data_IF_869502103656
#
_entry.id   IF_869502103656
#
_cell.length_a   1.000
_cell.length_b   1.000
_cell.length_c   1.000
_cell.angle_alpha   90.00
_cell.angle_beta   90.00
_cell.angle_gamma   90.00
#
_symmetry.space_group_name_H-M   'P 1'
#
loop_
_entity.id
_entity.type
_entity.pdbx_description
1 polymer ?
#
# COMPACT_ATOMS: atom_id res chain seq x y z
N UNK A 1 -25.00 9.79 14.80
CA UNK A 1 -25.56 9.56 13.96
C UNK A 1 -24.91 7.73 13.14
N UNK A 2 -25.46 7.03 13.45
CA UNK A 2 -25.41 5.59 13.32
C UNK A 2 -24.73 5.68 11.48
N UNK A 3 -24.41 4.60 11.85
CA UNK A 3 -23.26 4.73 10.08
C UNK A 3 -23.75 4.01 9.15
N UNK A 4 -23.84 4.00 8.03
CA UNK A 4 -24.35 3.16 7.35
C UNK A 4 -23.91 1.53 7.28
N UNK A 5 -24.96 0.76 7.58
CA UNK A 5 -23.96 -0.79 7.20
C UNK A 5 -23.07 -1.04 6.24
N UNK A 6 -22.59 -1.94 5.96
CA UNK A 6 -22.22 -2.54 4.54
C UNK A 6 -22.52 -3.54 4.20
N UNK A 7 -23.37 -3.60 4.69
CA UNK A 7 -24.85 -4.82 4.15
C UNK A 7 -25.36 -3.80 2.46
N UNK A 8 -25.22 -2.85 2.66
CA UNK A 8 -25.87 -2.42 1.18
C UNK A 8 -25.17 -2.79 -0.09
N UNK A 9 -23.73 -2.96 -0.37
CA UNK A 9 -23.41 -3.36 -1.34
C UNK A 9 -23.50 -4.99 -1.68
N UNK A 10 -23.79 -5.97 -0.76
CA UNK A 10 -24.13 -7.25 -0.98
C UNK A 10 -25.38 -7.54 -1.08
N UNK A 11 -26.66 -6.66 -0.57
CA UNK A 11 -28.13 -6.80 -1.29
C UNK A 11 -28.00 -6.32 -2.73
N UNK A 12 -27.11 -4.81 -2.84
CA UNK A 12 -27.39 -4.32 -4.55
C UNK A 12 -26.82 -5.37 -5.19
N UNK A 13 -25.64 -6.39 -5.12
CA UNK A 13 -25.29 -7.18 -5.97
C UNK A 13 -26.16 -8.27 -6.43
N UNK A 14 -27.07 -8.54 -4.93
CA UNK A 14 -27.81 -9.85 -4.98
C UNK A 14 -28.75 -9.74 -5.42
N UNK A 15 -29.45 -8.56 -5.54
CA UNK A 15 -30.60 -8.02 -6.44
C UNK A 15 -30.01 -8.01 -8.16
N UNK A 16 -29.14 -7.16 -8.58
CA UNK A 16 -28.81 -7.85 -9.90
C UNK A 16 -28.80 -8.50 -10.79
N UNK A 17 -28.07 -9.76 -9.96
CA UNK A 17 -27.45 -11.10 -10.77
C UNK A 17 -29.25 -11.46 -10.67
N UNK A 18 -29.88 -11.60 -9.67
CA UNK A 18 -31.86 -12.37 -9.78
C UNK A 18 -32.47 -11.54 -10.78
N UNK A 19 -32.13 -10.03 -10.83
CA UNK A 19 -32.82 -9.84 -12.26
C UNK A 19 -32.15 -9.86 -13.25
N UNK A 20 -31.11 -10.21 -13.76
CA UNK A 20 -29.84 -10.69 -14.73
C UNK A 20 -30.69 -12.03 -15.07
N UNK A 21 -30.38 -12.99 -13.92
CA UNK A 21 -31.12 -14.21 -14.14
C UNK A 21 -33.00 -14.18 -14.49
N UNK A 22 -33.28 -13.48 -14.13
CA UNK A 22 -34.95 -13.42 -14.69
C UNK A 22 -34.86 -12.88 -16.27
N UNK A 23 -34.21 -11.98 -16.48
CA UNK A 23 -34.32 -11.46 -18.12
C UNK A 23 -34.00 -12.59 -18.52
N UNK A 24 -33.02 -13.44 -18.44
CA UNK A 24 -32.57 -14.31 -19.69
C UNK A 24 -33.30 -15.55 -19.37
N UNK A 25 -34.19 -15.92 -17.93
CA UNK A 25 -35.14 -16.34 -18.17
C UNK A 25 -36.16 -16.38 -19.44
N UNK A 26 -36.62 -14.73 -18.93
CA UNK A 26 -37.91 -14.52 -19.68
C UNK A 26 -37.54 -14.51 -21.35
N UNK A 27 -35.95 -14.11 -21.38
CA UNK A 27 -35.91 -14.66 -22.69
C UNK A 27 -36.27 -15.68 -23.41
N UNK A 28 -35.57 -16.81 -22.70
CA UNK A 28 -35.19 -18.32 -23.27
C UNK A 28 -36.40 -18.80 -23.58
N UNK A 29 -37.32 -18.75 -22.15
CA UNK A 29 -38.93 -18.67 -21.81
C UNK A 29 -39.58 -18.31 -23.71
N UNK A 30 -39.36 -16.98 -23.62
CA UNK A 30 -40.43 -16.34 -24.72
C UNK A 30 -39.97 -17.58 -26.27
N UNK A 31 -38.71 -17.12 -26.28
CA UNK A 31 -38.17 -17.67 -27.74
C UNK A 31 -38.26 -19.51 -27.91
N UNK A 32 -38.30 -19.97 -26.63
CA UNK A 32 -38.54 -21.66 -26.69
C UNK A 32 -40.08 -21.59 -27.09
N UNK A 33 -41.13 -20.78 -26.47
CA UNK A 33 -42.69 -21.03 -26.68
C UNK A 33 -42.82 -20.52 -28.27
N UNK A 34 -41.88 -19.63 -28.52
CA UNK A 34 -42.04 -18.78 -29.85
C UNK A 34 -42.03 -20.12 -30.95
N UNK A 35 -41.01 -20.55 -30.95
CA UNK A 35 -40.22 -21.53 -31.83
C UNK A 35 -40.87 -22.95 -31.44
N UNK A 36 -41.18 -23.43 -30.47
CA UNK A 36 -42.17 -24.39 -29.55
C UNK A 36 -43.65 -24.48 -30.41
N UNK A 37 -44.15 -23.94 -30.66
CA UNK A 37 -45.31 -23.30 -30.33
C UNK A 37 -46.00 -24.18 -32.16
N UNK A 38 -45.49 -23.76 -33.04
CA UNK A 38 -45.56 -24.38 -34.59
C UNK A 38 -45.73 -25.79 -34.63
N UNK A 39 -44.38 -26.19 -33.69
CA UNK A 39 -44.39 -27.83 -33.64
C UNK A 39 -45.69 -28.73 -32.58
N UNK A 40 -46.21 -28.12 -31.64
CA UNK A 40 -47.03 -28.77 -30.50
C UNK A 40 -48.26 -28.17 -30.73
N UNK A 41 -48.83 -27.43 -32.00
CA UNK A 41 -50.06 -26.58 -32.13
C UNK A 41 -50.78 -26.78 -33.36
N UNK A 42 -51.79 -27.54 -33.78
CA UNK A 42 -52.38 -27.54 -35.29
C UNK A 42 -51.96 -25.91 -36.03
N UNK A 43 -51.61 -26.24 -37.19
CA UNK A 43 -51.43 -24.89 -37.65
C UNK A 43 -52.64 -24.25 -37.70
N UNK A 44 -53.81 -24.63 -38.35
CA UNK A 44 -54.97 -24.54 -38.07
C UNK A 44 -55.78 -23.56 -37.04
N UNK A 45 -55.14 -23.68 -36.03
CA UNK A 45 -55.73 -23.06 -34.95
C UNK A 45 -55.62 -21.53 -34.22
N UNK A 46 -56.90 -21.28 -34.29
CA UNK A 46 -56.76 -19.49 -34.19
C UNK A 46 -56.16 -19.15 -32.72
N UNK A 47 -55.69 -20.11 -32.17
CA UNK A 47 -54.59 -19.19 -31.12
C UNK A 47 -53.36 -19.56 -31.26
N UNK A 48 -53.00 -20.21 -32.33
CA UNK A 48 -51.48 -20.25 -32.69
C UNK A 48 -50.79 -18.82 -33.21
N UNK A 49 -51.75 -17.87 -33.42
CA UNK A 49 -50.57 -16.28 -33.59
C UNK A 49 -50.77 -15.70 -32.68
N UNK A 50 -51.91 -15.65 -31.44
CA UNK A 50 -51.94 -14.81 -30.75
C UNK A 50 -50.76 -15.47 -29.50
N UNK A 51 -50.27 -16.53 -29.20
CA UNK A 51 -49.23 -17.29 -28.58
C UNK A 51 -48.14 -16.53 -29.30
N UNK A 52 -47.76 -16.98 -30.36
CA UNK A 52 -46.98 -16.66 -30.58
C UNK A 52 -46.00 -14.81 -30.72
N UNK A 53 -47.16 -14.48 -30.61
CA UNK A 53 -46.52 -12.27 -30.50
C UNK A 53 -46.77 -12.00 -28.85
N UNK A 54 -47.20 -13.01 -28.24
CA UNK A 54 -47.01 -13.06 -27.12
C UNK A 54 -45.68 -13.39 -26.70
N UNK A 55 -45.54 -14.69 -27.27
CA UNK A 55 -44.26 -15.24 -26.81
C UNK A 55 -42.52 -14.48 -27.28
N UNK A 56 -43.22 -13.74 -28.45
CA UNK A 56 -42.17 -12.54 -29.16
C UNK A 56 -42.12 -11.40 -28.13
N UNK A 57 -43.32 -10.87 -27.70
CA UNK A 57 -43.48 -10.01 -26.56
C UNK A 57 -42.63 -9.95 -25.43
N UNK A 58 -42.95 -11.34 -25.12
CA UNK A 58 -42.07 -12.22 -23.66
C UNK A 58 -40.44 -11.69 -24.14
N UNK A 59 -40.07 -12.50 -25.13
CA UNK A 59 -38.75 -12.13 -25.36
C UNK A 59 -38.07 -10.95 -25.58
N UNK A 60 -39.08 -9.99 -26.38
CA UNK A 60 -38.58 -9.04 -26.46
C UNK A 60 -38.40 -7.96 -25.17
N UNK A 61 -39.34 -8.11 -24.36
CA UNK A 61 -38.90 -7.48 -22.41
C UNK A 61 -38.03 -8.25 -22.03
N UNK A 62 -37.44 -9.52 -22.63
CA UNK A 62 -35.88 -10.40 -21.85
C UNK A 62 -34.69 -9.40 -22.25
N UNK A 63 -34.93 -9.23 -23.65
CA UNK A 63 -33.60 -8.18 -24.22
C UNK A 63 -33.66 -7.51 -24.14
N UNK A 64 -34.57 -5.98 -23.50
CA UNK A 64 -34.58 -5.13 -23.24
C UNK A 64 -33.63 -4.80 -21.80
N UNK A 65 -34.30 -5.33 -21.21
CA UNK A 65 -34.11 -5.78 -19.63
C UNK A 65 -32.85 -6.22 -19.24
N UNK A 66 -32.48 -6.89 -20.33
CA UNK A 66 -30.93 -7.16 -19.82
C UNK A 66 -29.78 -6.29 -20.48
N UNK A 67 -30.83 -5.52 -21.56
CA UNK A 67 -29.65 -4.10 -22.60
C UNK A 67 -29.94 -2.93 -21.45
N UNK A 68 -30.30 -2.84 -20.50
CA UNK A 68 -30.94 -1.68 -19.55
C UNK A 68 -29.95 -2.17 -18.35
N UNK A 69 -29.88 -3.46 -17.90
CA UNK A 69 -29.05 -3.88 -16.78
C UNK A 69 -27.78 -3.71 -17.03
N UNK A 70 -27.15 -3.98 -18.52
CA UNK A 70 -25.48 -4.24 -18.56
C UNK A 70 -24.94 -2.97 -19.08
N UNK A 71 -25.75 -2.30 -19.49
CA UNK A 71 -25.52 -1.21 -20.50
C UNK A 71 -25.99 0.61 -19.87
N UNK A 72 -27.14 0.00 -19.95
CA UNK A 72 -27.30 1.67 -19.60
C UNK A 72 -27.76 1.83 -18.17
N UNK A 73 -27.70 0.91 -17.37
CA UNK A 73 -27.68 1.33 -15.91
C UNK A 73 -25.86 1.28 -15.53
N UNK A 74 -25.28 1.10 -15.75
CA UNK A 74 -23.57 1.37 -15.29
C UNK A 74 -23.29 2.55 -15.60
N UNK A 75 -23.44 3.13 -17.36
CA UNK A 75 -23.20 4.63 -18.08
C UNK A 75 -24.23 5.54 -17.14
N UNK A 76 -25.64 5.16 -16.74
CA UNK A 76 -26.28 6.21 -15.91
C UNK A 76 -25.60 6.51 -14.75
N UNK A 77 -25.71 5.59 -14.16
CA UNK A 77 -25.18 5.56 -12.61
C UNK A 77 -23.88 6.07 -12.67
N UNK A 78 -22.97 6.02 -13.25
CA UNK A 78 -21.57 6.74 -13.40
C UNK A 78 -21.90 7.90 -13.53
N UNK A 79 -22.88 8.38 -14.37
CA UNK A 79 -23.05 9.69 -14.37
C UNK A 79 -23.61 10.86 -13.30
N UNK A 80 -24.39 9.99 -13.09
CA UNK A 80 -25.61 10.37 -11.60
C UNK A 80 -24.52 10.40 -10.32
N UNK A 81 -23.35 9.36 -10.61
CA UNK A 81 -22.89 9.52 -9.10
C UNK A 81 -22.09 10.67 -9.38
N UNK A 82 -21.02 10.91 -10.28
CA UNK A 82 -20.39 11.86 -10.97
C UNK A 82 -21.22 13.21 -10.68
N UNK A 83 -22.40 13.63 -11.24
CA UNK A 83 -23.30 14.84 -10.93
C UNK A 83 -23.68 15.00 -9.23
N UNK A 84 -23.93 13.75 -8.37
CA UNK A 84 -23.67 13.64 -7.13
C UNK A 84 -22.38 13.91 -6.45
N UNK A 85 -21.32 13.85 -6.98
CA UNK A 85 -20.51 14.00 -6.07
C UNK A 85 -19.79 15.54 -6.11
N UNK A 86 -20.30 15.65 -7.25
CA UNK A 86 -20.00 17.11 -7.65
C UNK A 86 -21.13 18.36 -6.91
N UNK A 87 -22.73 17.86 -6.37
CA UNK A 87 -23.13 18.24 -5.89
C UNK A 87 -23.28 18.09 -4.09
N UNK A 88 -22.42 17.13 -3.86
CA UNK A 88 -22.37 17.38 -2.18
C UNK A 88 -20.98 17.36 -1.51
N UNK A 89 -19.83 17.71 -2.74
CA UNK A 89 -18.98 18.35 -2.13
C UNK A 89 -18.13 19.18 -3.61
N UNK A 90 -18.92 20.25 -3.83
CA UNK A 90 -18.63 20.99 -4.86
C UNK A 90 -17.25 21.75 -4.82
N UNK A 91 -16.57 22.41 -3.50
CA UNK A 91 -15.60 22.90 -3.24
C UNK A 91 -14.48 21.57 -3.97
N UNK A 92 -14.43 20.28 -3.19
CA UNK A 92 -13.09 19.32 -3.39
C UNK A 92 -13.31 19.29 -5.15
N UNK A 93 -14.16 18.96 -5.56
CA UNK A 93 -15.00 18.70 -7.12
C UNK A 93 -13.99 19.85 -8.07
N UNK A 94 -14.61 21.32 -7.33
CA UNK A 94 -13.95 22.63 -7.56
C UNK A 94 -12.25 22.62 -8.24
N UNK A 95 -11.69 22.15 -6.53
CA UNK A 95 -10.63 22.22 -6.61
C UNK A 95 -9.71 21.19 -7.31
N UNK A 96 -10.02 20.59 -7.97
CA UNK A 96 -10.07 18.94 -8.65
C UNK A 96 -9.20 18.01 -7.72
N UNK A 97 -9.87 17.81 -5.97
CA UNK A 97 -9.27 16.93 -4.95
C UNK A 97 -10.36 15.87 -5.38
N UNK A 98 -9.95 14.41 -5.96
CA UNK A 98 -10.52 13.37 -6.00
C UNK A 98 -10.95 12.15 -4.57
N UNK A 99 -10.03 12.84 -3.07
CA UNK A 99 -9.85 12.02 -2.24
C UNK A 99 -8.94 12.54 -1.15
N UNK A 100 -9.46 12.51 0.07
CA UNK A 100 -8.60 12.76 1.18
C UNK A 100 -8.36 11.68 2.09
N UNK A 101 -7.81 11.06 2.44
CA UNK A 101 -7.35 9.85 3.41
C UNK A 101 -6.77 10.49 4.74
N UNK A 102 -7.02 10.08 5.29
CA UNK A 102 -6.76 10.18 7.16
C UNK A 102 -4.92 9.65 6.97
N UNK A 103 -4.14 8.71 6.27
CA UNK A 103 -3.18 8.66 6.54
C UNK A 103 -2.84 7.59 5.22
N UNK A 104 -1.60 7.50 4.72
CA UNK A 104 -0.93 6.62 4.06
C UNK A 104 -1.22 5.17 3.93
N UNK A 105 -1.75 4.22 4.97
CA UNK A 105 -2.00 3.26 5.22
C UNK A 105 -4.00 3.56 4.53
N UNK A 106 -4.26 4.55 4.68
CA UNK A 106 -5.69 4.30 3.75
C UNK A 106 -5.40 4.57 2.33
N UNK A 107 -4.68 5.63 1.90
CA UNK A 107 -4.43 5.66 0.73
C UNK A 107 -3.38 4.49 -0.01
N UNK A 108 -3.03 3.58 0.88
CA UNK A 108 -2.28 2.00 0.20
C UNK A 108 -3.25 1.13 -0.37
N UNK A 109 -4.66 0.95 0.51
CA UNK A 109 -5.51 0.02 0.77
C UNK A 109 -6.23 0.84 -0.84
N UNK A 110 -6.73 1.84 -0.31
CA UNK A 110 -7.45 2.49 -2.28
C UNK A 110 -7.20 2.61 -2.91
N UNK A 111 -5.72 2.63 -3.25
CA UNK A 111 -4.32 2.94 -4.13
C UNK A 111 -3.22 2.23 -3.88
N UNK A 112 -2.56 1.36 -4.52
CA UNK A 112 -1.64 0.62 -4.73
C UNK A 112 -0.49 1.62 -4.88
N UNK A 113 0.61 2.22 -4.16
CA UNK A 113 2.13 2.94 -4.93
C UNK A 113 2.30 2.26 -6.11
N UNK A 114 2.25 1.00 -6.41
CA UNK A 114 2.31 -0.08 -7.45
C UNK A 114 1.49 0.81 -8.72
N UNK A 115 -0.16 0.96 -8.30
CA UNK A 115 -0.97 0.95 -9.16
C UNK A 115 -0.66 2.28 -10.01
N UNK A 116 -0.18 3.47 -9.05
CA UNK A 116 0.25 4.60 -9.16
C UNK A 116 0.74 5.02 -10.23
N UNK A 117 2.21 4.02 -9.90
CA UNK A 117 3.49 4.26 -10.76
C UNK A 117 3.05 3.47 -12.34
N UNK A 118 2.16 2.44 -11.92
CA UNK A 118 2.17 1.78 -13.61
C UNK A 118 1.56 2.29 -14.57
N UNK A 119 0.58 3.44 -13.81
CA UNK A 119 0.14 4.19 -15.19
C UNK A 119 0.73 5.36 -15.43
N UNK A 120 1.89 5.88 -15.13
CA UNK A 120 3.21 6.72 -15.53
C UNK A 120 3.46 6.81 -17.00
N UNK A 121 3.64 7.74 -17.93
CA UNK A 121 3.83 7.62 -18.90
C UNK A 121 5.04 8.40 -19.19
N UNK A 122 5.63 9.58 -18.40
CA UNK A 122 6.84 10.49 -18.76
C UNK A 122 7.64 10.48 -17.81
N UNK A 123 7.12 11.05 -16.07
CA UNK A 123 8.23 11.13 -15.41
C UNK A 123 7.18 10.66 -13.35
N UNK A 124 7.97 10.55 -12.94
CA UNK A 124 7.74 10.83 -11.23
C UNK A 124 8.42 11.49 -10.61
N UNK A 125 7.83 12.41 -10.14
CA UNK A 125 8.68 13.31 -8.83
C UNK A 125 8.30 12.64 -7.71
N UNK A 126 8.97 12.44 -6.85
CA UNK A 126 8.70 12.35 -4.87
C UNK A 126 9.75 13.35 -4.32
N UNK A 127 8.57 13.58 -3.64
CA UNK A 127 9.55 14.50 -2.60
C UNK A 127 8.83 14.31 -1.25
N UNK A 128 9.69 14.49 -0.05
CA UNK A 128 9.53 14.11 1.24
C UNK A 128 10.55 14.44 2.44
N UNK A 129 10.58 13.85 3.57
CA UNK A 129 11.41 14.19 4.32
C UNK A 129 12.37 12.95 5.02
N UNK A 130 12.25 11.91 4.42
CA UNK A 130 13.56 10.15 4.50
C UNK A 130 13.16 9.96 2.88
N UNK A 131 12.03 9.96 2.30
CA UNK A 131 11.72 8.74 1.16
C UNK A 131 11.75 7.62 1.44
N UNK A 132 12.39 7.09 2.99
CA UNK A 132 12.60 5.52 3.32
C UNK A 132 11.36 4.45 2.93
N UNK A 133 10.45 5.07 2.90
CA UNK A 133 9.04 3.83 2.18
C UNK A 133 9.40 3.45 0.72
N UNK A 134 9.51 4.68 0.18
CA UNK A 134 9.68 4.72 -1.52
C UNK A 134 11.14 3.57 -1.47
N UNK A 135 11.85 3.72 -0.84
CA UNK A 135 13.54 3.72 -1.28
C UNK A 135 13.46 2.30 -0.58
N UNK A 136 12.52 1.47 -0.01
CA UNK A 136 12.49 0.03 0.67
C UNK A 136 11.27 -0.46 -0.79
N UNK A 137 10.54 -0.20 -0.05
CA UNK A 137 9.37 -1.18 -0.84
C UNK A 137 9.03 -0.53 -2.32
N UNK A 138 9.43 0.31 -2.86
CA UNK A 138 9.34 0.39 -4.58
C UNK A 138 11.24 1.03 -5.36
N UNK A 139 11.38 0.15 -4.28
CA UNK A 139 13.28 -0.46 -4.95
C UNK A 139 13.14 -0.30 -6.56
N UNK A 140 13.11 -2.00 -6.53
CA UNK A 140 12.14 -2.66 -8.00
C UNK A 140 11.22 -1.85 -8.98
N UNK A 141 10.80 -0.91 -8.07
CA UNK A 141 9.64 -0.53 -9.65
C UNK A 141 10.17 0.91 -9.69
N UNK A 142 10.84 1.69 -9.02
CA UNK A 142 11.88 2.32 -9.66
C UNK A 142 13.15 2.45 -10.69
N UNK A 143 13.42 1.20 -10.32
CA UNK A 143 14.70 0.42 -11.23
C UNK A 143 13.82 0.06 -12.91
N UNK A 144 12.26 -0.72 -12.36
CA UNK A 144 11.94 -1.31 -14.18
C UNK A 144 11.06 0.35 -14.39
N UNK A 145 10.88 1.27 -13.84
CA UNK A 145 10.52 2.37 -14.37
C UNK A 145 11.44 2.98 -15.15
N UNK A 146 12.60 3.59 -14.49
CA UNK A 146 13.88 3.83 -15.26
C UNK A 146 14.35 3.16 -16.30
N UNK A 147 14.15 1.94 -16.06
CA UNK A 147 15.10 1.37 -17.30
C UNK A 147 13.66 1.09 -18.64
N UNK A 148 12.29 1.52 -18.32
CA UNK A 148 11.47 1.77 -19.36
C UNK A 148 11.19 3.01 -19.96
N UNK A 149 12.50 3.86 -19.55
CA UNK A 149 12.49 5.25 -20.16
C UNK A 149 11.76 6.18 -19.77
N UNK A 150 11.22 6.05 -18.26
CA UNK A 150 10.65 6.76 -17.61
C UNK A 150 11.92 7.47 -16.51
N UNK A 151 11.73 8.85 -16.16
CA UNK A 151 12.31 9.92 -15.62
C UNK A 151 11.81 9.70 -14.21
N UNK A 152 12.88 9.76 -13.15
CA UNK A 152 12.50 9.66 -11.89
C UNK A 152 13.35 10.64 -11.05
N UNK A 153 12.93 11.52 -10.73
CA UNK A 153 13.62 12.95 -9.33
C UNK A 153 12.65 12.47 -7.98
N UNK A 154 13.82 12.23 -7.23
CA UNK A 154 13.95 12.42 -5.74
C UNK A 154 14.34 13.46 -5.13
N UNK A 155 13.26 13.94 -4.09
CA UNK A 155 13.92 14.59 -3.31
C UNK A 155 13.70 14.64 -2.06
N UNK A 156 14.91 14.55 -1.03
CA UNK A 156 14.87 14.18 0.27
C UNK A 156 15.94 15.00 1.25
N UNK A 157 15.57 15.44 2.90
CA UNK A 157 16.31 16.33 3.70
C UNK A 157 18.04 15.74 3.42
N UNK A 158 19.22 17.04 3.67
CA UNK A 158 20.27 16.79 3.46
C UNK A 158 20.19 15.92 5.26
N UNK A 159 21.09 14.66 5.16
CA UNK A 159 21.62 14.16 5.96
C UNK A 159 22.71 14.94 7.31
N UNK A 160 23.36 15.95 6.91
CA UNK A 160 24.50 16.99 6.77
C UNK A 160 23.86 18.65 7.42
N UNK A 161 22.21 18.72 7.16
CA UNK A 161 21.79 20.30 7.54
C UNK A 161 21.36 19.86 8.66
N UNK A 162 21.86 21.20 9.16
CA UNK A 162 21.40 22.03 10.63
C UNK A 162 19.80 21.64 10.82
N UNK A 163 19.11 21.40 10.43
CA UNK A 163 17.59 21.45 10.75
C UNK A 163 17.50 19.55 10.80
N UNK A 164 18.36 18.54 10.23
CA UNK A 164 17.80 17.16 10.61
C UNK A 164 18.70 17.35 11.87
N UNK A 165 19.73 17.73 12.68
CA UNK A 165 20.42 17.72 13.85
C UNK A 165 19.11 18.46 14.75
N UNK A 166 18.46 19.56 14.58
CA UNK A 166 17.21 19.76 15.52
C UNK A 166 16.35 18.97 16.03
N UNK A 167 15.65 18.36 14.52
CA UNK A 167 14.69 17.40 14.71
C UNK A 167 14.79 16.29 15.53
N UNK A 168 16.23 15.86 15.70
CA UNK A 168 16.99 14.43 15.69
C UNK A 168 16.86 15.04 17.04
N UNK A 169 17.33 16.12 17.56
CA UNK A 169 17.46 16.18 19.22
C UNK A 169 16.23 16.18 19.93
N UNK A 170 15.25 16.67 19.23
CA UNK A 170 13.53 17.03 19.52
C UNK A 170 13.13 15.48 20.03
N UNK A 171 13.44 14.30 19.09
CA UNK A 171 13.46 13.09 19.63
C UNK A 171 14.50 12.45 20.26
N UNK A 172 14.83 13.51 21.37
CA UNK A 172 15.38 13.04 22.53
C UNK A 172 16.38 12.46 22.18
N UNK A 173 17.24 12.95 21.19
CA UNK A 173 19.00 12.48 20.79
C UNK A 173 18.94 10.93 19.96
N UNK A 174 17.75 10.19 19.76
CA UNK A 174 17.74 9.13 18.87
C UNK A 174 18.22 9.30 17.71
N UNK A 175 19.24 8.75 17.34
CA UNK A 175 19.94 9.18 15.64
C UNK A 175 18.82 8.88 14.78
N UNK A 176 17.78 8.43 15.02
CA UNK A 176 16.92 7.23 13.60
C UNK A 176 15.95 7.93 12.92
N UNK A 177 15.84 9.78 12.99
CA UNK A 177 15.21 10.29 11.99
C UNK A 177 16.82 10.33 10.80
N UNK A 178 17.63 11.03 10.95
CA UNK A 178 18.64 11.15 11.37
C UNK A 178 19.33 9.24 9.73
N UNK A 179 19.13 8.46 10.72
CA UNK A 179 19.46 6.98 10.04
C UNK A 179 18.15 6.88 8.54
N UNK A 180 17.33 6.88 9.10
CA UNK A 180 16.50 6.87 8.09
C UNK A 180 16.96 7.66 7.04
N UNK A 181 16.97 8.57 6.49
CA UNK A 181 17.95 9.83 5.50
C UNK A 181 19.05 9.01 5.39
N UNK A 182 20.47 9.07 5.85
CA UNK A 182 20.84 8.07 5.24
C UNK A 182 20.52 6.80 4.68
N UNK A 183 20.13 5.94 5.34
CA UNK A 183 19.17 4.36 4.90
C UNK A 183 18.66 4.40 3.65
N UNK A 184 17.87 5.84 3.42
CA UNK A 184 17.05 5.99 2.14
C UNK A 184 18.39 6.38 1.19
N UNK A 185 19.40 7.07 1.34
CA UNK A 185 20.38 7.45 0.29
C UNK A 185 20.87 6.31 -0.25
N UNK A 186 21.84 5.28 1.12
CA UNK A 186 22.41 4.27 0.65
C UNK A 186 21.29 3.13 -0.07
N UNK A 187 19.97 3.13 -0.24
CA UNK A 187 18.96 2.09 -0.90
C UNK A 187 18.96 2.48 -2.16
N UNK A 188 18.55 3.70 -2.25
CA UNK A 188 18.62 4.73 -3.30
C UNK A 188 19.88 4.57 -4.75
N UNK A 189 20.36 4.31 -3.94
CA UNK A 189 22.60 4.27 -4.51
C UNK A 189 22.18 2.95 -5.07
N UNK A 190 22.00 2.01 -4.76
CA UNK A 190 21.89 0.36 -4.33
C UNK A 190 21.34 0.63 -5.96
N UNK A 191 20.20 0.67 -5.81
CA UNK A 191 19.22 1.07 -7.00
C UNK A 191 20.32 1.78 -8.35
N UNK A 192 20.50 2.63 -8.06
CA UNK A 192 21.11 3.91 -8.89
C UNK A 192 22.31 2.84 -9.69
N UNK A 193 23.32 1.75 -8.80
CA UNK A 193 24.18 1.29 -9.54
C UNK A 193 23.98 -0.52 -10.14
N UNK A 194 22.61 -0.74 -9.53
CA UNK A 194 21.91 -1.46 -10.48
C UNK A 194 21.58 -1.64 -11.86
N UNK A 195 21.00 0.36 -11.85
CA UNK A 195 20.38 0.49 -13.26
C UNK A 195 21.45 0.41 -13.73
N UNK A 196 22.47 0.87 -13.47
CA UNK A 196 24.08 1.32 -14.49
C UNK A 196 24.68 0.17 -15.05
N UNK A 197 24.45 -1.25 -14.02
CA UNK A 197 25.25 -2.11 -14.27
C UNK A 197 24.71 -2.96 -15.15
N UNK A 198 22.73 -2.61 -15.35
CA UNK A 198 21.80 -3.24 -16.57
C UNK A 198 22.19 -3.22 -17.85
N UNK A 199 22.84 -4.00 -18.92
CA UNK A 199 23.09 -3.73 -20.38
C UNK A 199 21.58 -4.17 -20.45
N UNK A 200 21.53 -3.04 -22.16
CA UNK A 200 20.55 -3.52 -23.33
C UNK A 200 19.32 -2.66 -23.25
N UNK A 201 19.25 -1.61 -22.16
CA UNK A 201 18.34 -0.53 -22.43
C UNK A 201 18.89 0.89 -22.65
N UNK A 202 19.49 1.13 -24.03
CA UNK A 202 19.77 2.00 -24.76
C UNK A 202 18.92 3.61 -24.65
N UNK A 203 17.59 3.70 -24.04
CA UNK A 203 16.63 4.47 -23.92
C UNK A 203 15.76 4.47 -22.17
N UNK A 204 17.00 4.03 -21.55
CA UNK A 204 16.59 4.03 -19.90
C UNK A 204 16.61 6.03 -19.81
N UNK A 205 15.61 5.94 -18.94
CA UNK A 205 15.20 7.43 -18.57
C UNK A 205 16.42 7.64 -16.91
N UNK A 206 16.19 9.14 -16.49
CA UNK A 206 17.06 8.85 -15.26
C UNK A 206 16.26 8.69 -14.18
N UNK A 207 17.49 8.49 -13.49
CA UNK A 207 17.11 8.83 -11.31
C UNK A 207 17.95 9.66 -11.31
N UNK A 208 17.19 10.82 -10.65
CA UNK A 208 17.90 11.85 -10.52
C UNK A 208 17.62 12.30 -9.02
N UNK A 209 18.77 12.32 -7.63
CA UNK A 209 18.53 12.37 -6.33
C UNK A 209 18.90 13.78 -5.89
N UNK A 210 17.90 14.82 -5.26
CA UNK A 210 18.50 16.22 -5.13
C UNK A 210 18.30 16.18 -3.47
N UNK A 211 18.90 17.09 -2.42
CA UNK A 211 18.42 17.04 -1.24
C UNK A 211 18.76 18.70 -0.94
N UNK A 212 17.63 18.74 0.32
CA UNK A 212 17.74 20.46 0.95
C UNK A 212 17.79 20.30 2.64
N UNK A 213 17.42 21.34 2.45
CA UNK A 213 18.14 21.65 4.17
C UNK A 213 17.14 22.56 5.27
N UNK A 214 15.77 22.82 4.55
CA UNK A 214 14.77 23.38 5.00
C UNK A 214 14.10 22.20 5.74
N UNK A 215 12.58 23.15 6.54
CA UNK A 215 11.71 21.96 7.05
C UNK A 215 10.59 22.15 6.02
N UNK A 216 10.33 20.62 5.53
CA UNK A 216 9.17 20.72 4.67
C UNK A 216 7.70 20.82 5.19
N UNK A 217 7.06 21.94 4.08
CA UNK A 217 5.66 21.95 4.95
C UNK A 217 4.40 20.81 4.49
N UNK A 218 5.28 19.82 3.34
CA UNK A 218 4.35 18.62 2.85
C UNK A 218 5.25 17.26 2.36
N UNK A 219 4.83 16.71 2.16
CA UNK A 219 5.66 15.59 0.92
C UNK A 219 4.54 15.59 -0.02
N UNK A 220 5.01 14.40 -1.15
CA UNK A 220 4.29 14.69 -2.71
C UNK A 220 4.75 13.46 -3.34
N UNK A 221 3.83 12.83 -4.14
CA UNK A 221 4.04 12.61 -5.31
C UNK A 221 3.46 12.88 -6.49
N UNK A 222 4.63 13.67 -7.64
CA UNK A 222 3.47 14.19 -8.97
C UNK A 222 4.12 12.64 -9.68
N UNK A 223 3.00 12.77 -10.62
CA UNK A 223 2.88 11.84 -11.35
C UNK A 223 2.50 12.58 -12.95
N UNK A 224 3.60 12.80 -13.87
CA UNK A 224 3.26 12.95 -15.51
C UNK A 224 2.75 14.60 -15.10
N UNK A 225 3.68 15.24 -14.18
CA UNK A 225 3.50 16.78 -13.80
C UNK A 225 3.05 17.39 -15.00
N UNK A 226 2.09 18.93 -15.25
CA UNK A 226 1.70 19.35 -16.06
C UNK A 226 0.86 18.90 -17.00
N UNK A 227 0.77 17.50 -16.92
CA UNK A 227 -0.08 17.01 -18.52
C UNK A 227 -1.35 17.04 -17.62
N UNK A 228 -2.70 16.61 -18.78
CA UNK A 228 -3.91 16.65 -18.63
C UNK A 228 -4.36 15.27 -17.49
N UNK A 229 -3.10 14.25 -17.27
CA UNK A 229 -3.35 13.28 -16.95
C UNK A 229 -2.62 13.68 -15.49
N UNK A 230 -1.76 14.13 -15.38
CA UNK A 230 -0.91 14.78 -14.05
C UNK A 230 -1.83 14.33 -12.83
N UNK A 231 -1.09 13.48 -11.31
CA UNK A 231 -1.64 12.77 -10.73
C UNK A 231 -0.67 13.87 -9.23
N UNK A 232 -1.02 14.64 -8.33
CA UNK A 232 -0.28 14.58 -7.51
C UNK A 232 -0.55 14.15 -6.18
N UNK A 233 -0.15 13.48 -5.16
CA UNK A 233 -0.70 12.83 -4.21
C UNK A 233 0.44 13.59 -3.16
N UNK A 234 -0.26 14.55 -1.96
CA UNK A 234 0.08 15.38 -1.62
C UNK A 234 0.18 14.95 0.52
N UNK A 235 0.54 14.70 1.22
CA UNK A 235 0.50 14.36 2.32
C UNK A 235 0.42 15.83 3.15
N UNK A 236 -0.49 16.69 4.19
CA UNK A 236 -0.75 17.91 4.58
C UNK A 236 -0.13 17.73 5.84
N UNK A 237 0.97 18.87 6.18
CA UNK A 237 1.64 19.09 7.05
C UNK A 237 2.68 18.62 7.62
N UNK A 238 3.82 19.02 8.46
CA UNK A 238 5.14 19.05 8.98
C UNK A 238 5.62 17.66 8.97
N UNK A 239 6.47 17.33 8.68
CA UNK A 239 6.76 16.31 9.72
C UNK A 239 6.84 16.37 11.11
N UNK A 240 6.34 16.17 11.82
CA UNK A 240 6.11 16.44 13.53
C UNK A 240 6.40 14.86 14.06
N UNK A 241 7.77 13.75 13.33
CA UNK A 241 8.23 12.67 13.89
C UNK A 241 7.28 11.31 13.40
N UNK A 242 7.69 10.28 13.97
CA UNK A 242 7.29 9.22 13.60
C UNK A 242 6.31 8.11 13.35
N UNK A 243 5.38 8.65 13.98
CA UNK A 243 3.84 7.53 14.30
C UNK A 243 2.47 8.81 14.26
N UNK A 244 2.56 10.46 14.00
CA UNK A 244 1.90 10.65 13.74
C UNK A 244 1.10 10.74 12.66
N UNK A 245 0.31 10.02 12.46
CA UNK A 245 -0.42 10.44 10.93
C UNK A 245 -0.75 11.29 10.10
N UNK A 246 -0.78 11.75 8.97
CA UNK A 246 -0.91 13.11 7.94
C UNK A 246 -1.65 12.05 7.18
N UNK A 247 -2.72 13.43 7.06
CA UNK A 247 -3.88 13.10 5.59
C UNK A 247 -3.44 13.23 4.50
N UNK A 248 -3.22 12.25 3.57
CA UNK A 248 -3.38 12.27 2.36
C UNK A 248 -4.44 12.99 1.13
N UNK A 249 -3.96 13.87 0.06
CA UNK A 249 -4.65 14.05 -0.51
C UNK A 249 -4.26 13.84 -2.01
N UNK A 250 -5.92 13.32 -3.00
CA UNK A 250 -5.25 13.32 -4.23
C UNK A 250 -6.18 14.39 -5.30
N UNK A 251 -4.95 14.63 -5.87
CA UNK A 251 -4.97 16.15 -6.95
C UNK A 251 -5.05 15.91 -7.85
N UNK A 252 -5.65 15.77 -8.97
CA UNK A 252 -6.05 16.01 -10.37
C UNK A 252 -5.46 17.49 -11.28
N UNK A 253 -5.51 17.31 -12.32
CA UNK A 253 -4.82 18.68 -13.18
C UNK A 253 -6.11 19.17 -13.49
N UNK A 254 -7.14 19.91 -12.63
CA UNK A 254 -8.39 20.65 -12.81
C UNK A 254 -7.61 21.75 -13.39
N UNK A 255 -8.43 22.53 -14.07
CA UNK A 255 -8.46 24.51 -14.29
C UNK A 255 -8.79 24.79 -12.98
N UNK A 256 -8.21 25.92 -12.81
CA UNK A 256 -8.74 26.97 -11.69
C UNK A 256 -8.35 25.79 -10.17
N UNK A 257 -8.41 24.98 -10.02
CA UNK A 257 -8.53 24.20 -8.82
C UNK A 257 -6.76 24.07 -8.61
N UNK A 258 -6.34 23.29 -7.05
CA UNK A 258 -5.23 23.53 -6.15
C UNK A 258 -4.33 22.99 -6.79
N UNK A 259 -3.99 21.98 -8.37
CA UNK A 259 -3.03 21.30 -9.02
C UNK A 259 -1.95 21.93 -8.87
N UNK A 260 -1.57 23.27 -9.43
CA UNK A 260 -0.99 24.17 -10.14
C UNK A 260 -0.30 24.70 -8.36
N UNK A 261 -1.16 24.97 -7.32
CA UNK A 261 -0.63 25.04 -5.97
C UNK A 261 0.94 24.26 -5.76
N UNK A 262 0.24 22.52 -5.89
CA UNK A 262 0.94 21.48 -5.14
C UNK A 262 2.17 21.44 -6.06
N UNK A 263 2.10 21.81 -7.42
CA UNK A 263 3.24 21.83 -8.54
C UNK A 263 4.18 22.53 -8.12
N UNK A 264 3.93 23.82 -8.25
CA UNK A 264 4.08 25.40 -7.72
C UNK A 264 5.51 24.99 -6.21
N UNK A 265 4.75 24.40 -5.68
CA UNK A 265 5.58 24.50 -4.40
C UNK A 265 6.45 22.92 -4.44
N UNK A 266 6.62 22.24 -5.35
CA UNK A 266 7.60 21.15 -6.17
C UNK A 266 8.73 21.51 -6.75
N UNK A 267 8.18 22.28 -7.88
CA UNK A 267 8.92 23.50 -8.49
C UNK A 267 9.91 24.38 -7.56
N UNK A 268 9.46 24.98 -6.72
CA UNK A 268 10.03 25.45 -6.00
C UNK A 268 11.07 24.45 -4.53
N UNK A 269 10.12 23.73 -4.09
CA UNK A 269 11.64 22.70 -3.37
C UNK A 269 12.79 22.12 -4.16
N UNK A 270 12.71 21.71 -5.56
CA UNK A 270 13.17 21.22 -6.29
C UNK A 270 14.25 22.53 -6.78
N UNK A 271 14.21 23.85 -6.61
CA UNK A 271 14.90 24.84 -7.74
C UNK A 271 15.89 24.99 -6.12
N UNK A 272 15.47 24.76 -5.17
CA UNK A 272 16.38 25.30 -4.09
C UNK A 272 17.28 24.05 -3.41
N UNK A 273 16.70 23.31 -4.06
CA UNK A 273 17.73 21.78 -3.60
C UNK A 273 19.25 21.58 -4.26
N UNK A 274 20.14 20.86 -4.02
CA UNK A 274 21.09 20.47 -4.44
C UNK A 274 21.05 19.03 -4.61
N UNK A 275 21.82 18.82 -5.93
CA UNK A 275 22.14 17.45 -6.75
C UNK A 275 23.01 16.56 -5.74
N UNK A 276 22.25 15.19 -5.43
CA UNK A 276 23.08 14.87 -4.35
C UNK A 276 23.48 13.35 -5.97
N UNK A 277 25.15 13.54 -5.58
CA UNK A 277 26.08 12.83 -5.92
C UNK A 277 25.64 11.23 -5.83
N UNK A 278 24.92 10.13 -6.16
CA UNK A 278 24.74 8.62 -6.07
C UNK A 278 26.05 7.82 -6.12
N UNK A 279 26.50 8.50 -7.53
CA UNK A 279 28.02 7.65 -7.85
C UNK A 279 29.29 7.57 -7.11
N UNK A 280 28.90 8.15 -5.95
CA UNK A 280 29.93 8.20 -5.17
C UNK A 280 30.09 7.06 -4.20
N UNK A 281 30.89 6.12 -4.10
CA UNK A 281 31.23 4.53 -4.08
C UNK A 281 30.94 5.07 -2.19
N UNK A 282 31.43 5.90 -1.65
CA UNK A 282 31.34 5.90 0.15
C UNK A 282 30.33 7.59 -0.21
N UNK A 283 29.24 7.33 0.18
CA UNK A 283 28.02 8.61 0.54
C UNK A 283 28.47 9.01 1.64
N UNK A 284 29.48 8.48 2.87
CA UNK A 284 29.82 9.28 4.49
C UNK A 284 30.92 8.63 5.09
N UNK A 285 31.71 8.60 4.25
CA UNK A 285 33.32 8.55 4.95
C UNK A 285 32.83 6.80 5.68
N UNK A 286 32.37 6.11 5.24
CA UNK A 286 32.21 4.66 6.38
C UNK A 286 31.92 3.39 5.28
N UNK A 287 32.07 3.43 3.80
CA UNK A 287 32.01 2.19 2.65
C UNK A 287 31.06 1.29 3.40
N UNK A 288 29.89 1.51 3.91
CA UNK A 288 28.95 0.71 4.55
C UNK A 288 27.67 0.50 3.62
N UNK A 289 27.02 -0.23 3.70
CA UNK A 289 25.74 -0.58 2.59
C UNK A 289 24.67 -0.90 4.10
N UNK A 290 23.58 -0.74 3.30
CA UNK A 290 22.26 -0.59 3.96
C UNK A 290 21.47 -1.79 3.28
N UNK A 291 20.98 -2.33 4.34
CA UNK A 291 19.73 -3.24 3.76
C UNK A 291 18.67 -3.73 5.04
N UNK A 292 17.79 -3.16 4.51
CA UNK A 292 16.29 -2.75 5.05
C UNK A 292 15.32 -4.36 4.49
N UNK A 293 14.73 -4.85 6.02
CA UNK A 293 13.80 -5.79 5.78
C UNK A 293 12.60 -5.31 7.06
N UNK A 294 11.19 -5.34 5.96
CA UNK A 294 10.01 -4.99 6.81
C UNK A 294 9.07 -6.26 6.98
N UNK A 295 7.96 -6.34 7.65
CA UNK A 295 6.66 -6.81 7.54
C UNK A 295 5.75 -6.77 6.48
N UNK A 296 5.66 -7.42 5.63
CA UNK A 296 4.52 -7.45 4.57
C UNK A 296 4.50 -8.86 3.60
N UNK A 297 4.69 -9.10 1.98
CA UNK A 297 3.75 -10.12 1.84
C UNK A 297 5.44 -10.92 1.23
N UNK A 298 6.20 -10.96 2.10
CA UNK A 298 7.75 -11.93 2.26
C UNK A 298 7.83 -12.34 3.52
N UNK A 299 6.81 -11.87 4.33
CA UNK A 299 6.73 -12.71 5.79
C UNK A 299 5.90 -13.82 5.63
N UNK A 300 6.97 -14.53 6.40
CA UNK A 300 6.48 -16.04 6.17
C UNK A 300 6.07 -16.73 7.63
N UNK A 301 4.78 -17.26 7.97
CA UNK A 301 4.51 -17.92 9.48
C UNK A 301 4.32 -19.66 9.41
N UNK A 302 4.62 -19.77 10.19
CA UNK A 302 4.72 -21.56 10.76
C UNK A 302 3.44 -22.31 10.34
N UNK A 303 3.16 -23.15 9.48
CA UNK A 303 1.69 -23.50 9.04
C UNK A 303 1.73 -25.13 10.13
N UNK A 304 1.23 -25.47 11.70
CA UNK A 304 1.10 -26.22 12.23
C UNK A 304 0.07 -27.54 11.40
N UNK A 305 -0.64 -26.76 10.38
CA UNK A 305 -1.51 -28.20 9.83
C UNK A 305 -0.86 -28.97 8.31
N UNK A 306 0.16 -27.83 7.80
CA UNK A 306 1.16 -28.71 7.03
C UNK A 306 2.55 -28.82 7.40
N UNK A 307 2.84 -28.33 8.10
CA UNK A 307 4.45 -28.87 8.94
C UNK A 307 5.29 -27.62 8.13
N UNK A 308 4.69 -26.75 7.28
CA UNK A 308 5.63 -25.78 6.30
C UNK A 308 5.29 -24.19 6.21
N UNK A 309 5.72 -23.43 6.19
CA UNK A 309 6.27 -22.36 5.97
C UNK A 309 5.52 -21.82 5.00
N UNK A 310 4.55 -21.10 5.33
CA UNK A 310 3.27 -20.14 4.19
C UNK A 310 3.72 -18.80 4.17
N UNK A 311 3.57 -18.05 3.50
CA UNK A 311 2.94 -16.21 2.81
C UNK A 311 2.07 -15.75 4.01
N UNK A 312 2.31 -14.77 5.33
CA UNK A 312 1.62 -14.14 5.98
C UNK A 312 0.89 -13.54 5.16
N UNK A 313 -0.70 -12.80 5.42
CA UNK A 313 -1.85 -12.01 5.20
C UNK A 313 -1.25 -10.68 5.56
N UNK A 314 -1.42 -9.50 4.80
CA UNK A 314 -1.77 -8.47 5.74
C UNK A 314 -2.88 -8.93 6.07
N UNK A 315 -2.66 -8.13 7.41
CA UNK A 315 -4.22 -8.37 8.31
C UNK A 315 -4.82 -7.32 8.97
N UNK A 316 -6.32 -6.91 8.76
CA UNK A 316 -6.93 -5.95 9.42
C UNK A 316 -6.41 -5.25 10.61
N UNK A 317 -6.26 -4.22 10.23
CA UNK A 317 -5.95 -3.11 11.39
C UNK A 317 -7.05 -2.38 12.65
N UNK A 318 -6.55 -2.44 13.93
CA UNK A 318 -7.51 -1.39 14.87
C UNK A 318 -7.35 -0.82 14.27
N UNK A 319 -8.16 0.14 14.95
CA UNK A 319 -8.21 1.78 14.94
C UNK A 319 -7.41 2.21 15.95
N UNK A 320 -6.49 1.86 16.47
CA UNK A 320 -5.83 2.29 17.96
C UNK A 320 -4.17 2.01 17.33
N UNK A 321 -4.02 1.03 16.59
CA UNK A 321 -2.78 0.63 16.18
C UNK A 321 -1.87 1.45 15.23
N UNK A 322 -0.98 1.76 15.61
CA UNK A 322 0.07 2.12 15.11
C UNK A 322 1.36 1.55 14.15
N UNK A 323 1.08 2.02 12.91
CA UNK A 323 2.57 1.50 12.08
C UNK A 323 3.95 1.92 12.04
N UNK A 324 4.60 0.96 11.78
CA UNK A 324 5.93 1.54 11.53
C UNK A 324 5.92 1.81 9.75
N UNK A 325 6.92 2.45 9.95
CA UNK A 325 6.76 3.45 8.22
C UNK A 325 7.77 2.22 7.38
N UNK A 326 6.96 2.20 6.42
CA UNK A 326 7.54 1.28 5.31
C UNK A 326 7.01 -0.54 5.57
N UNK A 327 6.28 -0.46 6.63
CA UNK A 327 6.13 -1.98 7.07
C UNK A 327 4.38 -2.38 7.12
N UNK A 328 4.30 -3.01 7.05
CA UNK A 328 2.53 -3.50 6.88
C UNK A 328 2.28 -4.40 8.52
N UNK A 329 0.82 -4.78 8.84
CA UNK A 329 0.59 -5.26 10.12
C UNK A 329 0.70 -6.41 9.51
N UNK A 330 0.63 -7.69 9.48
CA UNK A 330 0.75 -9.31 9.10
C UNK A 330 0.26 -10.24 10.27
N UNK A 331 -0.42 -11.74 9.86
CA UNK A 331 -1.24 -12.13 10.67
C UNK A 331 -1.17 -13.25 9.59
N UNK A 332 -1.73 -15.07 10.02
CA UNK A 332 -1.64 -15.53 9.06
C UNK A 332 -3.12 -15.88 8.39
N UNK A 333 -4.31 -14.72 8.29
CA UNK A 333 -5.38 -14.64 7.71
C UNK A 333 -5.36 -12.96 7.46
N UNK A 334 -6.36 -12.40 6.79
CA UNK A 334 -6.81 -11.46 6.64
C UNK A 334 -7.68 -10.59 7.85
N UNK A 335 -8.51 -11.70 8.19
CA UNK A 335 -9.26 -11.42 9.45
C UNK A 335 -9.27 -12.60 10.51
N UNK A 336 -9.24 -12.57 11.86
CA UNK A 336 -9.20 -13.51 12.69
C UNK A 336 -10.22 -14.40 12.57
N UNK A 337 -9.96 -15.40 13.67
CA UNK A 337 -11.43 -16.47 12.97
C UNK A 337 -12.13 -16.33 14.76
N UNK A 338 -13.79 -16.12 14.72
CA UNK A 338 -13.80 -15.62 16.35
C UNK A 338 -14.06 -16.63 16.79
N UNK A 339 -13.39 -17.89 16.75
CA UNK A 339 -12.94 -19.03 17.81
C UNK A 339 -11.39 -18.55 17.90
N UNK A 340 -10.37 -18.20 17.12
CA UNK A 340 -9.11 -17.93 17.05
C UNK A 340 -9.12 -16.40 18.66
N UNK A 341 -10.39 -15.71 18.24
CA UNK A 341 -10.50 -14.08 19.12
C UNK A 341 -10.84 -14.76 20.76
N UNK A 342 -11.49 -15.33 20.59
CA UNK A 342 -12.04 -16.16 21.75
C UNK A 342 -11.31 -16.96 22.81
N UNK A 343 -10.13 -18.02 21.73
CA UNK A 343 -9.43 -18.90 22.50
C UNK A 343 -7.71 -18.49 22.64
N UNK A 344 -7.27 -17.23 22.00
CA UNK A 344 -6.26 -17.20 22.04
C UNK A 344 -5.59 -17.41 20.93
N UNK A 345 -3.99 -17.97 20.50
CA UNK A 345 -3.61 -17.93 19.72
C UNK A 345 -1.77 -17.37 19.70
N UNK A 346 -0.85 -19.02 19.10
CA UNK A 346 0.47 -18.61 19.38
C UNK A 346 0.88 -19.59 17.99
N UNK A 347 1.73 -18.32 17.27
CA UNK A 347 1.57 -18.33 15.47
C UNK A 347 3.34 -17.87 16.08
N UNK A 348 3.83 -18.71 15.10
CA UNK A 348 5.31 -18.07 14.65
C UNK A 348 5.65 -17.88 13.30
N UNK A 349 6.50 -16.76 13.38
CA UNK A 349 6.51 -16.41 11.94
C UNK A 349 8.31 -15.87 12.08
N UNK A 350 8.57 -15.86 10.68
CA UNK A 350 10.33 -15.78 10.47
C UNK A 350 10.45 -14.64 9.60
N UNK A 351 11.60 -14.12 10.00
CA UNK A 351 12.50 -13.63 8.90
C UNK A 351 13.86 -13.94 8.35
N UNK A 352 14.45 -14.23 6.82
CA UNK A 352 15.61 -14.29 6.62
C UNK A 352 16.27 -13.37 5.95
N UNK A 353 17.43 -13.43 6.21
CA UNK A 353 18.99 -12.40 5.93
C UNK A 353 19.74 -13.15 5.41
N UNK A 354 20.39 -12.83 4.38
CA UNK A 354 21.72 -13.25 4.24
C UNK A 354 22.64 -12.26 4.29
N UNK A 355 24.03 -12.11 4.85
CA UNK A 355 24.71 -11.60 4.98
C UNK A 355 26.37 -11.80 4.06
N UNK A 356 27.19 -11.24 3.86
CA UNK A 356 28.13 -11.78 3.15
C UNK A 356 28.93 -12.38 4.16
N UNK A 357 29.42 -13.76 3.48
CA UNK A 357 30.13 -14.45 4.56
C UNK A 357 31.49 -14.29 5.46
N UNK A 358 31.88 -12.97 4.28
CA UNK A 358 33.04 -12.66 5.23
C UNK A 358 32.66 -11.57 6.06
N UNK A 359 31.75 -11.10 6.63
CA UNK A 359 30.93 -10.73 7.74
C UNK A 359 30.91 -11.36 9.13
N UNK A 360 32.16 -10.61 10.10
CA UNK A 360 32.71 -11.20 11.34
C UNK A 360 32.01 -10.18 11.83
N UNK A 361 31.67 -10.31 13.19
CA UNK A 361 30.75 -8.79 13.90
C UNK A 361 31.41 -7.63 13.70
N UNK A 362 32.34 -7.58 13.41
CA UNK A 362 33.21 -5.67 12.75
C UNK A 362 32.96 -5.61 12.17
N UNK A 363 32.09 -6.10 11.01
CA UNK A 363 31.41 -5.80 9.81
C UNK A 363 29.83 -5.04 9.67
N UNK A 364 29.09 -5.43 10.87
CA UNK A 364 27.83 -4.94 11.30
C UNK A 364 28.06 -3.62 12.12
N UNK A 365 27.77 -2.50 11.30
CA UNK A 365 28.03 -1.50 11.89
C UNK A 365 26.95 -0.48 12.37
N UNK A 366 25.37 -1.30 12.53
CA UNK A 366 24.10 -1.01 13.04
C UNK A 366 23.22 -1.81 12.39
N UNK A 367 22.56 -2.64 13.22
CA UNK A 367 21.33 -3.18 13.40
C UNK A 367 20.18 -3.05 14.38
N UNK A 368 19.33 -2.35 14.15
CA UNK A 368 18.22 -1.33 14.38
C UNK A 368 17.26 -2.26 14.29
N UNK A 369 16.68 -3.42 15.28
CA UNK A 369 15.06 -4.07 14.88
C UNK A 369 13.86 -3.18 15.58
N UNK A 370 12.92 -2.96 15.04
CA UNK A 370 11.81 -1.99 15.23
C UNK A 370 10.37 -3.02 15.06
N UNK A 371 10.20 -3.36 16.53
CA UNK A 371 8.80 -4.18 16.44
C UNK A 371 7.71 -3.38 17.47
N UNK A 372 6.32 -4.49 16.99
CA UNK A 372 4.95 -4.08 17.54
C UNK A 372 4.83 -5.06 17.69
N UNK A 373 3.50 -5.69 18.17
CA UNK A 373 2.58 -6.65 18.27
C UNK A 373 1.21 -6.53 18.68
N UNK A 374 0.25 -7.39 18.24
CA UNK A 374 -0.89 -7.03 19.46
C UNK A 374 -1.16 -8.84 19.74
N UNK A 375 -1.23 -9.34 20.67
CA UNK A 375 -0.92 -8.49 22.14
C UNK A 375 0.50 -8.65 22.26
N UNK A 376 1.77 -9.63 22.16
CA UNK A 376 2.99 -10.35 22.89
C UNK A 376 3.35 -11.00 21.73
N UNK A 377 5.01 -10.56 21.28
CA UNK A 377 6.20 -11.13 20.50
C UNK A 377 7.30 -11.18 21.41
N UNK A 378 7.10 -12.75 21.39
CA UNK A 378 8.94 -13.52 21.73
C UNK A 378 9.41 -13.55 20.57
N UNK A 379 11.06 -13.02 21.01
CA UNK A 379 12.03 -12.92 19.62
C UNK A 379 12.73 -13.55 19.99
N UNK A 380 13.33 -14.80 18.53
CA UNK A 380 14.46 -15.31 18.75
C UNK A 380 15.27 -15.40 17.68
N UNK A 381 16.76 -14.75 17.52
CA UNK A 381 17.30 -14.75 16.68
C UNK A 381 18.63 -15.55 16.70
N UNK A 382 19.16 -16.31 15.25
CA UNK A 382 19.73 -17.55 15.78
C UNK A 382 19.55 -18.40 16.21
N UNK A 383 19.03 -18.80 16.85
CA UNK A 383 18.44 -19.37 18.13
C UNK A 383 18.33 -19.31 19.62
N UNK A 384 18.98 -17.87 19.65
CA UNK A 384 19.03 -16.96 20.46
C UNK A 384 18.00 -15.96 21.15
N UNK A 385 17.33 -16.59 22.13
CA UNK A 385 16.01 -15.90 22.70
C UNK A 385 16.16 -14.42 23.34
N UNK A 386 15.30 -13.57 23.08
CA UNK A 386 15.64 -11.84 23.83
C UNK A 386 14.63 -12.67 25.30
N UNK A 387 15.39 -11.75 26.37
CA UNK A 387 14.87 -12.07 27.48
C UNK A 387 13.68 -10.85 27.76
N UNK A 388 12.83 -10.71 26.91
CA UNK A 388 11.50 -9.96 27.07
C UNK A 388 10.43 -10.26 25.47
N UNK A 389 9.31 -9.65 26.00
CA UNK A 389 8.35 -9.94 25.02
C UNK A 389 7.70 -8.51 25.02
N UNK A 390 7.36 -8.32 23.49
CA UNK A 390 7.09 -7.47 22.43
C UNK A 390 6.20 -7.22 22.05
N UNK A 391 5.12 -6.23 22.73
CA UNK A 391 3.64 -5.70 22.55
C UNK A 391 3.60 -4.73 22.03
N UNK A 392 2.60 -3.76 22.37
CA UNK A 392 2.30 -2.10 22.49
C UNK A 392 1.77 -1.83 20.97
N UNK A 393 0.82 -2.54 20.23
CA UNK A 393 0.20 -2.02 19.16
C UNK A 393 -0.09 -0.86 19.09
N UNK A 394 -0.66 0.04 20.50
CA UNK A 394 -1.36 1.28 20.05
C UNK A 394 -0.12 2.52 20.36
N UNK A 395 1.07 1.93 21.34
CA UNK A 395 2.11 2.62 22.54
C UNK A 395 2.73 4.03 21.02
N UNK A 396 2.70 4.96 21.81
CA UNK A 396 3.25 6.04 21.14
C UNK A 396 4.81 5.83 19.80
N UNK A 397 5.63 5.15 20.37
CA UNK A 397 6.87 4.38 20.12
C UNK A 397 6.94 3.17 19.85
N UNK A 398 7.29 2.49 18.75
CA UNK A 398 7.85 1.05 18.54
C UNK A 398 8.94 0.96 19.41
N UNK A 399 9.06 -0.93 19.98
CA UNK A 399 10.57 -1.54 20.58
C UNK A 399 11.06 -1.21 19.48
N UNK A 400 12.64 -0.41 19.95
CA UNK A 400 13.75 -0.87 18.75
C UNK A 400 15.05 -1.45 19.93
N UNK A 401 15.20 -2.57 18.92
CA UNK A 401 16.27 -3.44 19.64
C UNK A 401 17.33 -3.82 18.83
N UNK A 402 18.47 -3.01 19.53
CA UNK A 402 19.74 -3.57 18.74
C UNK A 402 20.31 -5.36 18.73
N UNK A 403 19.86 -6.02 17.45
CA UNK A 403 20.11 -6.84 17.52
C UNK A 403 21.61 -7.08 16.55
N UNK A 404 22.78 -6.21 16.96
CA UNK A 404 23.83 -6.65 16.14
C UNK A 404 24.56 -7.91 16.78
N UNK A 405 24.94 -7.72 17.90
CA UNK A 405 25.44 -8.98 18.53
C UNK A 405 24.77 -10.43 18.49
N UNK A 406 23.87 -10.36 17.42
CA UNK A 406 23.06 -11.86 17.58
C UNK A 406 23.23 -12.26 16.08
N UNK A 407 23.56 -10.99 15.01
CA UNK A 407 23.65 -11.34 13.95
C UNK A 407 25.43 -11.85 13.35
N UNK A 408 25.05 -12.95 12.73
CA UNK A 408 26.35 -13.58 11.63
C UNK A 408 26.90 -13.56 10.13
N UNK A 409 27.66 -13.75 9.88
CA UNK A 409 27.95 -13.71 8.55
C UNK A 409 26.78 -15.42 7.81
N UNK A 410 26.79 -14.78 6.61
CA UNK A 410 25.64 -15.88 6.09
C UNK A 410 24.40 -15.55 6.12
N UNK A 411 23.67 -16.99 6.39
CA UNK A 411 22.35 -17.41 6.46
C UNK A 411 22.32 -16.58 8.40
N UNK A 412 21.00 -15.75 8.34
CA UNK A 412 20.25 -15.48 9.74
C UNK A 412 18.86 -15.64 9.85
N UNK A 413 18.12 -16.01 10.23
CA UNK A 413 17.18 -16.15 10.92
C UNK A 413 16.42 -15.69 12.50
N UNK A 414 15.52 -15.07 12.09
CA UNK A 414 14.78 -13.90 13.17
C UNK A 414 13.44 -14.80 13.10
N UNK A 415 12.86 -14.85 14.52
CA UNK A 415 11.69 -15.58 14.90
C UNK A 415 11.33 -14.80 15.62
N UNK A 416 9.76 -14.50 15.15
CA UNK A 416 9.13 -13.70 15.62
C UNK A 416 7.87 -14.96 16.43
N UNK A 417 7.51 -15.06 17.51
CA UNK A 417 6.50 -16.12 17.86
C UNK A 417 5.51 -15.40 18.64
N UNK A 418 4.39 -14.73 17.91
CA UNK A 418 3.09 -14.03 18.48
C UNK A 418 2.37 -14.50 19.45
N UNK A 419 2.07 -14.38 20.50
CA UNK A 419 0.62 -14.79 21.04
C UNK A 419 -0.24 -13.58 21.43
N UNK A 420 -1.33 -14.33 20.99
CA UNK A 420 -2.80 -13.53 21.19
C UNK A 420 -3.33 -13.82 21.86
N UNK A 421 -3.88 -13.17 23.03
CA UNK A 421 -4.68 -13.43 24.49
C UNK A 421 -6.25 -13.83 23.94
N UNK A 422 -6.70 -14.66 24.65
CA UNK A 422 -7.96 -15.16 25.27
C UNK A 422 -9.19 -13.84 25.07
N UNK A 423 -10.09 -13.71 24.58
CA UNK A 423 -11.14 -12.77 24.98
C UNK A 423 -12.69 -13.49 24.54
N UNK A 424 -12.95 -14.44 25.30
CA UNK A 424 -13.97 -15.05 25.81
C UNK A 424 -15.21 -14.63 25.18
N UNK A 425 -15.20 -13.33 25.97
CA UNK A 425 -16.46 -12.70 25.16
C UNK A 425 -16.75 -11.95 24.07
N UNK A 426 -15.60 -12.65 23.16
CA UNK A 426 -16.04 -12.00 22.11
C UNK A 426 -16.95 -12.62 21.03
N UNK A 427 -18.21 -11.54 20.47
CA UNK A 427 -19.18 -11.82 19.78
C UNK A 427 -18.72 -11.64 17.91
N UNK A 428 -17.75 -11.35 17.30
CA UNK A 428 -17.64 -10.62 16.54
C UNK A 428 -15.54 -11.09 16.21
N UNK A 429 -14.98 -11.51 15.33
CA UNK A 429 -13.70 -11.78 15.44
C UNK A 429 -12.73 -10.25 15.23
N UNK A 430 -13.46 -9.11 14.83
CA UNK A 430 -12.63 -7.81 15.32
C UNK A 430 -12.82 -7.60 16.43
N UNK A 431 -13.41 -8.46 17.36
CA UNK A 431 -13.54 -7.83 18.83
C UNK A 431 -12.07 -8.20 19.52
N UNK A 432 -11.35 -9.22 18.94
CA UNK A 432 -9.90 -9.34 19.29
C UNK A 432 -8.86 -9.61 17.89
N UNK A 433 -8.62 -8.44 17.49
CA UNK A 433 -8.20 -8.26 16.23
C UNK A 433 -6.23 -8.43 16.84
N UNK A 434 -5.56 -9.46 16.21
CA UNK A 434 -3.55 -9.69 16.26
C UNK A 434 -3.04 -9.66 14.74
N UNK A 435 -2.05 -9.01 15.38
CA UNK A 435 -1.20 -8.60 14.18
C UNK A 435 0.37 -8.99 14.94
N UNK A 436 1.31 -8.77 13.99
CA UNK A 436 2.99 -8.18 13.97
C UNK A 436 3.01 -7.51 13.03
N UNK A 437 3.80 -6.14 13.28
CA UNK A 437 4.58 -5.05 12.34
C UNK A 437 6.15 -5.02 13.08
N UNK A 438 6.90 -5.43 12.00
CA UNK A 438 8.24 -5.17 12.07
C UNK A 438 9.03 -4.57 10.90
N UNK A 439 10.59 -3.97 11.54
CA UNK A 439 11.50 -3.60 10.29
C UNK A 439 12.45 -3.59 11.12
N UNK A 440 13.35 -4.40 10.19
CA UNK A 440 15.47 -4.55 10.23
C UNK A 440 15.76 -3.18 9.64
N UNK A 441 16.67 -2.41 10.10
CA UNK A 441 17.49 -1.58 9.67
C UNK A 441 18.84 -1.86 9.45
N UNK A 442 19.70 -2.69 8.86
CA UNK A 442 21.22 -3.34 8.70
C UNK A 442 22.04 -1.91 8.01
N UNK A 443 23.14 -2.06 9.08
CA UNK A 443 24.12 -1.43 8.15
C UNK A 443 25.67 -2.04 8.00
N UNK A 444 26.34 -2.66 6.91
CA UNK A 444 26.98 -3.14 7.31
C UNK A 444 28.16 -2.73 6.22
N UNK A 445 29.41 -3.41 6.47
CA UNK A 445 31.23 -2.95 5.47
C UNK A 445 31.01 -4.37 4.94
N UNK A 446 31.73 -4.41 3.83
CA UNK A 446 31.79 -5.33 2.71
C UNK A 446 33.22 -5.51 2.71
#
# INVERSE_FOLDING_TARGET
>A
MPQPTTEGLSLKVWVRDRILFLAVIIFFVGGAVYIGAGKYMDPHSEWLHPIKEFALLMSLIGVVSLGYELFLRELTFGEYKEALQEIVNPDAVRLGIEGIYKNRSELGQSMSFESLFRQVDKEVFVGGSSLLSIATSSGELLKKKVLSGINVRLLLMDPSAYVVEIITRQGKGKATFLNEIRTSLMLLQKVAHEIDREPGYPQRGKLIVHTYDFIPSHSFICLDEGRPKGIIVADIGPYLGRTTPRPSMLVVNKKDGIYEYWREMGDIMWQESKPFNMLTEDLFGTKTKALMSTSGDDTEYYDRSTEKWQTASICKMDEHWRSIKGSQWVWVRETVTLEEAKTGTKNRFRLKIDLPTNCRGECIVRADLFVRADDECHITINGVGLNQDYGGASYPEPFIIDVEKYLKGGENTIYFELMSFAKPDAKIPEDNLTGLIYRLHLEYRE
#
